data_IF_765424695001
#
_entry.id   IF_765424695001
#
_cell.length_a   1.000
_cell.length_b   1.000
_cell.length_c   1.000
_cell.angle_alpha   90.00
_cell.angle_beta   90.00
_cell.angle_gamma   90.00
#
_symmetry.space_group_name_H-M   'P 1'
#
loop_
_entity.id
_entity.type
_entity.pdbx_description
1 polymer ?
#
# COMPACT_ATOMS: atom_id res chain seq x y z
N UNK A 1 -4.57 -17.03 1.62
CA UNK A 1 -5.28 -17.36 2.78
C UNK A 1 -5.58 -16.78 3.85
N UNK A 2 -6.49 -16.11 4.46
CA UNK A 2 -6.74 -15.25 5.21
C UNK A 2 -7.21 -15.00 6.41
N UNK A 3 -6.49 -15.73 7.26
CA UNK A 3 -7.30 -16.52 8.22
C UNK A 3 -7.29 -14.98 9.58
N UNK A 4 -8.09 -14.48 10.14
CA UNK A 4 -7.87 -13.82 10.87
C UNK A 4 -6.74 -14.29 12.41
N UNK A 5 -7.07 -15.84 12.47
CA UNK A 5 -6.31 -16.51 13.89
C UNK A 5 -4.58 -16.19 13.40
N UNK A 6 -3.46 -15.79 13.74
CA UNK A 6 -2.16 -15.56 13.65
C UNK A 6 -1.35 -14.78 15.05
N UNK A 7 -0.59 -14.79 15.16
CA UNK A 7 -0.01 -14.55 16.29
C UNK A 7 -0.20 -12.52 16.48
N UNK A 8 0.17 -11.97 15.24
CA UNK A 8 -0.38 -10.94 15.04
C UNK A 8 -1.45 -10.55 13.78
N UNK A 9 -2.45 -9.94 14.56
CA UNK A 9 -4.27 -9.56 13.70
C UNK A 9 -3.99 -8.68 13.10
N UNK A 10 -3.50 -8.16 11.91
CA UNK A 10 -2.98 -7.28 11.36
C UNK A 10 -3.50 -7.62 9.54
N UNK A 11 -4.93 -6.98 9.54
CA UNK A 11 -5.34 -7.59 8.26
C UNK A 11 -5.08 -6.29 7.45
N UNK A 12 -5.27 -7.16 6.06
CA UNK A 12 -4.69 -5.97 5.07
C UNK A 12 -5.86 -6.40 3.98
N UNK A 13 -6.03 -5.00 2.96
CA UNK A 13 -7.63 -5.05 2.27
C UNK A 13 -7.39 -3.82 1.40
N UNK A 14 -7.41 -4.60 -0.05
CA UNK A 14 -7.32 -3.33 -0.95
C UNK A 14 -8.69 -2.98 -1.14
N UNK A 15 -8.37 -1.96 -1.28
CA UNK A 15 -9.81 -1.01 -1.49
C UNK A 15 -10.10 -0.14 -2.12
N UNK A 16 -11.05 0.34 -2.84
CA UNK A 16 -11.22 1.85 -3.64
C UNK A 16 -11.63 2.97 -3.22
N UNK A 17 -11.59 4.00 -3.14
CA UNK A 17 -10.73 5.05 -2.76
C UNK A 17 -12.16 5.76 -3.51
N UNK A 18 -13.49 6.54 -2.97
CA UNK A 18 -14.49 6.93 -3.26
C UNK A 18 -14.44 8.48 -3.34
N UNK A 19 -13.85 8.87 -1.84
CA UNK A 19 -13.81 10.70 -1.83
C UNK A 19 -13.02 10.42 -0.69
N UNK A 20 -12.46 11.91 -0.46
CA UNK A 20 -11.99 12.19 0.76
C UNK A 20 -12.41 13.39 1.08
N UNK A 21 -12.62 13.70 2.59
CA UNK A 21 -13.27 15.03 3.21
C UNK A 21 -12.38 15.28 4.08
N UNK A 22 -11.38 16.30 4.31
CA UNK A 22 -10.64 16.69 5.58
C UNK A 22 -9.90 15.47 5.71
N UNK A 23 -9.96 14.86 7.13
CA UNK A 23 -9.57 13.95 7.74
C UNK A 23 -10.43 12.16 7.43
N UNK A 24 -11.14 12.28 6.70
CA UNK A 24 -12.26 11.02 6.37
C UNK A 24 -11.86 10.54 5.16
N UNK A 25 -11.34 9.75 4.46
CA UNK A 25 -11.42 8.67 3.42
C UNK A 25 -12.59 7.41 3.35
N UNK A 26 -13.61 7.91 2.49
CA UNK A 26 -14.41 6.95 2.04
C UNK A 26 -14.21 6.39 1.04
N UNK A 27 -14.16 4.73 1.53
CA UNK A 27 -13.84 3.73 0.31
C UNK A 27 -14.95 2.15 0.25
N UNK A 28 -14.54 1.66 -0.60
CA UNK A 28 -15.44 0.38 -1.12
C UNK A 28 -14.78 -0.73 -0.39
N UNK A 29 -15.11 -1.99 -0.39
CA UNK A 29 -14.85 -3.43 -0.62
C UNK A 29 -13.89 -3.89 0.53
N UNK A 30 -14.17 -3.27 1.77
CA UNK A 30 -13.84 -3.14 3.05
C UNK A 30 -14.41 -4.60 3.56
N UNK A 31 -13.77 -5.53 4.48
CA UNK A 31 -14.13 -6.32 4.65
C UNK A 31 -13.75 -6.71 6.23
N UNK A 32 -13.66 -5.64 6.89
CA UNK A 32 -13.71 -5.71 8.53
C UNK A 32 -14.65 -4.90 9.17
N UNK A 33 -14.70 -5.12 10.61
CA UNK A 33 -16.34 -4.48 11.13
C UNK A 33 -15.92 -3.50 11.40
N UNK A 34 -17.02 -2.99 12.02
CA UNK A 34 -17.00 -1.34 12.11
C UNK A 34 -16.24 -1.38 12.76
N UNK A 35 -15.64 -0.30 13.23
CA UNK A 35 -14.71 0.05 14.57
C UNK A 35 -13.54 -0.15 14.33
N UNK A 36 -13.16 -1.46 13.19
CA UNK A 36 -11.58 -2.19 13.27
C UNK A 36 -10.92 -0.92 13.16
N UNK A 37 -9.73 -1.39 14.14
CA UNK A 37 -8.65 0.27 14.61
C UNK A 37 -7.81 -0.07 13.14
N UNK A 38 -7.37 1.00 12.48
CA UNK A 38 -6.64 1.48 11.49
C UNK A 38 -5.21 1.32 11.87
N UNK A 39 -3.79 0.84 11.46
CA UNK A 39 -2.92 1.21 11.85
C UNK A 39 -1.93 1.53 10.43
N UNK A 40 -2.19 1.43 9.15
CA UNK A 40 -1.42 2.20 8.24
C UNK A 40 -2.42 1.85 6.74
N UNK A 41 -1.70 2.99 6.00
CA UNK A 41 -2.37 3.36 5.03
C UNK A 41 -1.32 3.23 4.08
N UNK A 42 -1.16 2.50 2.68
CA UNK A 42 -0.56 2.58 1.83
C UNK A 42 -1.06 2.48 0.44
N UNK A 43 -0.58 3.41 -0.98
CA UNK A 43 -1.30 3.56 -1.87
C UNK A 43 -1.08 2.11 -2.74
N UNK A 44 -1.81 1.64 -3.58
CA UNK A 44 -1.90 0.41 -4.10
C UNK A 44 -0.46 0.62 -5.42
N UNK A 45 0.11 -0.74 -4.86
CA UNK A 45 0.81 -0.81 -6.59
C UNK A 45 0.67 -1.67 -7.02
N UNK A 46 0.62 -1.71 -8.26
CA UNK A 46 0.03 -2.59 -8.97
C UNK A 46 0.79 -4.12 -9.58
N UNK A 47 2.23 -3.78 -9.68
CA UNK A 47 3.47 -4.67 -9.60
C UNK A 47 3.14 -5.71 -8.79
N UNK A 48 2.79 -5.64 -7.56
CA UNK A 48 2.86 -6.24 -6.12
C UNK A 48 1.02 -6.54 -5.73
N UNK A 49 0.74 -5.68 -6.02
CA UNK A 49 -0.89 -6.22 -5.09
C UNK A 49 -2.29 -6.51 -6.62
N UNK A 50 -1.60 -7.25 -7.40
CA UNK A 50 -2.33 -7.57 -9.12
C UNK A 50 -3.61 -6.45 -8.85
N UNK A 51 -3.73 -5.54 -8.50
CA UNK A 51 -5.01 -4.56 -8.80
C UNK A 51 -5.43 -4.36 -10.33
N UNK A 52 -6.40 -4.56 -11.27
CA UNK A 52 -6.19 -4.77 -12.06
C UNK A 52 -5.90 -3.51 -13.09
N UNK A 53 -6.98 -2.37 -13.46
CA UNK A 53 -6.36 -1.21 -13.77
C UNK A 53 -6.74 -0.44 -12.77
N UNK A 54 -5.40 0.10 -12.47
CA UNK A 54 -5.53 1.51 -11.60
C UNK A 54 -4.57 2.46 -11.64
N UNK A 55 -5.09 3.73 -11.01
CA UNK A 55 -4.45 4.82 -11.45
C UNK A 55 -3.02 5.21 -10.32
N UNK A 56 -1.96 4.83 -10.87
CA UNK A 56 -1.16 5.27 -9.93
C UNK A 56 -0.27 6.52 -9.70
N UNK A 57 -0.53 7.76 -10.47
CA UNK A 57 -0.57 8.79 -10.15
C UNK A 57 0.64 9.09 -10.00
N UNK A 58 1.66 9.36 -8.79
CA UNK A 58 2.97 10.24 -9.00
C UNK A 58 3.86 9.06 -9.12
N UNK A 59 3.16 7.87 -8.92
CA UNK A 59 4.03 6.55 -9.12
C UNK A 59 4.28 6.00 -10.48
N UNK A 60 3.63 6.55 -11.41
CA UNK A 60 3.42 6.20 -12.62
C UNK A 60 5.16 6.59 -13.43
N UNK A 61 5.77 7.36 -13.03
CA UNK A 61 7.20 8.04 -13.33
C UNK A 61 7.89 6.80 -12.57
N UNK A 62 7.95 6.30 -11.29
CA UNK A 62 8.85 5.65 -10.56
C UNK A 62 8.72 4.02 -11.27
N UNK A 63 7.32 3.26 -11.79
CA UNK A 63 7.05 2.46 -12.43
C UNK A 63 7.49 2.57 -13.86
N UNK A 64 7.60 3.47 -14.32
CA UNK A 64 8.16 3.45 -15.96
C UNK A 64 9.52 3.67 -16.69
N UNK A 65 10.21 4.66 -15.39
CA UNK A 65 11.94 5.12 -15.33
C UNK A 65 12.43 3.87 -14.54
N UNK A 66 13.66 3.18 -15.13
CA UNK A 66 14.01 2.33 -14.13
C UNK A 66 15.53 2.55 -13.64
N UNK A 67 15.98 4.19 -14.07
CA UNK A 67 16.37 4.85 -12.97
C UNK A 67 16.16 5.75 -12.30
N UNK A 68 15.06 5.85 -11.71
CA UNK A 68 14.29 6.43 -10.70
C UNK A 68 14.66 5.81 -9.63
N UNK A 69 14.89 6.39 -8.39
CA UNK A 69 16.23 5.81 -7.28
C UNK A 69 15.15 5.26 -6.23
N UNK A 70 13.37 5.90 -6.22
CA UNK A 70 12.74 5.31 -5.66
C UNK A 70 12.20 3.68 -6.22
N UNK A 71 12.78 3.61 -7.03
CA UNK A 71 12.60 2.17 -7.28
C UNK A 71 14.20 1.45 -7.59
N UNK A 72 15.13 2.19 -7.32
CA UNK A 72 16.44 1.24 -6.95
C UNK A 72 16.56 -0.03 -6.24
N UNK A 73 16.64 -1.05 -6.86
CA UNK A 73 17.13 -2.54 -6.54
C UNK A 73 17.86 -1.90 -4.40
N UNK A 74 17.00 -1.80 -3.21
CA UNK A 74 18.01 -1.64 -2.29
C UNK A 74 19.38 -2.78 -2.02
N UNK A 75 20.01 -2.88 -2.51
CA UNK A 75 21.38 -4.09 -2.59
C UNK A 75 21.65 -4.47 -0.98
N UNK A 76 21.40 -3.62 -0.45
CA UNK A 76 22.41 -3.69 1.16
C UNK A 76 22.01 -3.11 2.06
N UNK A 77 22.20 -3.90 3.03
CA UNK A 77 21.73 -3.78 4.67
C UNK A 77 21.94 -2.60 5.23
N UNK A 78 22.80 -1.92 4.94
CA UNK A 78 23.62 -0.48 5.15
C UNK A 78 22.66 0.43 4.45
N UNK A 79 21.56 0.75 2.87
CA UNK A 79 21.26 1.33 2.26
C UNK A 79 20.02 1.27 2.60
N UNK A 80 19.22 0.53 3.17
CA UNK A 80 17.66 -0.11 3.73
C UNK A 80 17.83 0.91 5.39
N UNK A 81 19.37 0.99 6.01
CA UNK A 81 19.09 1.41 7.62
C UNK A 81 19.49 2.71 7.56
N UNK A 82 19.78 3.68 6.55
CA UNK A 82 20.02 4.85 6.25
C UNK A 82 21.30 5.25 6.70
N UNK A 83 22.26 4.43 7.43
CA UNK A 83 23.25 4.80 8.32
C UNK A 83 24.47 5.10 7.30
N UNK A 84 24.78 6.32 7.43
CA UNK A 84 26.53 6.16 6.66
C UNK A 84 27.70 5.62 7.09
#
# INVERSE_FOLDING_TARGET
>A
MGSPHRPNHLGITLVEPAGVENEWLTVKGVDMFNLTPLLDIKPCNPVFDHAGEVRTGWMEKALTDRDDPCFGKISGKKKWLHQE
#
